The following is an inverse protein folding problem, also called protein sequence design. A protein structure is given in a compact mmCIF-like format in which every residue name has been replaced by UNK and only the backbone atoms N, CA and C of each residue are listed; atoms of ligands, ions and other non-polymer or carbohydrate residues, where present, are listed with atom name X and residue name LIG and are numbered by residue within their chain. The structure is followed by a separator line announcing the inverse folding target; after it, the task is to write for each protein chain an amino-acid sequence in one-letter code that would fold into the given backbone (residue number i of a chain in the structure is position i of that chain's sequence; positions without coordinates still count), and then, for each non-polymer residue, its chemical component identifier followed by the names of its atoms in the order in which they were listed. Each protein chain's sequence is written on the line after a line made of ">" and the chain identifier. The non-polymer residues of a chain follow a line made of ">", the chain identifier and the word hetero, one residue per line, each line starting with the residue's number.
data_IF_471024698684
#
_entry.id   IF_471024698684
#
_cell.length_a   1.000
_cell.length_b   1.000
_cell.length_c   1.000
_cell.angle_alpha   90.00
_cell.angle_beta   90.00
_cell.angle_gamma   90.00
#
_symmetry.space_group_name_H-M   'P 1'
#
loop_
_entity.id
_entity.type
_entity.pdbx_description
1 polymer ?
#
# COMPACT_ATOMS: atom_id res chain seq x y z
N UNK A 1 -7.11 -27.69 7.36
CA UNK A 1 -5.79 -26.48 7.24
C UNK A 1 -6.30 -25.52 5.97
N UNK A 2 -6.76 -24.36 6.56
CA UNK A 2 -7.41 -23.45 5.23
C UNK A 2 -6.30 -22.86 4.48
N UNK A 3 -6.49 -23.74 3.53
CA UNK A 3 -5.60 -23.09 1.93
C UNK A 3 -5.83 -21.94 1.73
N UNK A 4 -4.89 -20.72 2.33
CA UNK A 4 -5.22 -19.24 2.17
C UNK A 4 -4.44 -19.10 0.77
N UNK A 5 -5.50 -18.38 0.55
CA UNK A 5 -6.18 -18.16 -1.47
C UNK A 5 -5.16 -17.17 -1.98
N UNK A 6 -3.47 -17.86 -1.81
CA UNK A 6 -2.86 -16.25 -2.04
C UNK A 6 -3.06 -16.06 -3.97
N UNK A 7 -3.51 -16.46 -4.73
CA UNK A 7 -3.89 -16.47 -5.87
C UNK A 7 -5.20 -14.83 -5.53
N UNK A 8 -6.17 -15.12 -5.21
CA UNK A 8 -7.02 -14.13 -4.45
C UNK A 8 -6.35 -12.92 -3.98
N UNK A 9 -5.59 -13.17 -3.10
CA UNK A 9 -4.20 -11.79 -3.05
C UNK A 9 -4.11 -10.91 -4.17
N UNK A 10 -3.09 -12.00 -4.66
CA UNK A 10 -2.43 -11.70 -5.89
C UNK A 10 -3.33 -10.60 -7.12
N UNK A 11 -4.42 -11.30 -7.36
CA UNK A 11 -5.46 -11.42 -8.17
C UNK A 11 -5.98 -10.04 -7.89
N UNK A 12 -6.16 -10.01 -6.30
CA UNK A 12 -7.37 -8.36 -5.94
C UNK A 12 -6.10 -7.20 -6.02
N UNK A 13 -5.08 -7.56 -5.64
CA UNK A 13 -3.96 -6.65 -5.48
C UNK A 13 -3.77 -6.06 -7.06
N UNK A 14 -3.73 -6.81 -8.30
CA UNK A 14 -3.32 -6.57 -9.46
C UNK A 14 -4.81 -5.83 -9.92
N UNK A 15 -5.64 -6.45 -9.94
CA UNK A 15 -6.85 -5.22 -10.20
C UNK A 15 -7.04 -3.90 -9.46
N UNK A 16 -6.77 -3.99 -8.24
CA UNK A 16 -6.46 -2.67 -7.55
C UNK A 16 -5.45 -2.05 -8.38
N UNK A 17 -4.50 -2.20 -8.66
CA UNK A 17 -3.10 -1.59 -9.04
C UNK A 17 -3.44 -1.36 -10.19
N UNK A 18 -4.52 -2.23 -11.00
CA UNK A 18 -4.85 -1.15 -12.17
C UNK A 18 -5.72 -0.52 -12.58
N UNK A 19 -6.81 -0.88 -11.64
CA UNK A 19 -7.39 0.95 -11.81
C UNK A 19 -6.91 1.96 -10.89
N UNK A 20 -6.23 2.17 -10.27
CA UNK A 20 -5.58 3.05 -9.52
C UNK A 20 -4.44 3.46 -10.57
N UNK A 21 -3.72 2.74 -11.79
CA UNK A 21 -3.23 3.13 -12.61
C UNK A 21 -3.89 4.01 -13.91
N UNK A 22 -5.22 3.09 -14.25
CA UNK A 22 -6.00 3.74 -15.09
C UNK A 22 -6.64 5.14 -14.17
N UNK A 23 -7.16 5.59 -12.94
CA UNK A 23 -7.18 6.85 -12.93
C UNK A 23 -6.47 7.59 -12.56
N UNK A 24 -5.40 7.14 -12.57
CA UNK A 24 -3.82 8.33 -12.52
C UNK A 24 -3.50 8.68 -13.84
N UNK A 25 -3.90 7.86 -14.69
CA UNK A 25 -3.84 8.17 -16.23
C UNK A 25 -4.64 9.13 -16.84
N UNK A 26 -6.25 9.16 -16.59
CA UNK A 26 -7.09 9.49 -16.79
C UNK A 26 -7.30 10.76 -15.91
N UNK A 27 -6.75 11.00 -15.05
CA UNK A 27 -6.44 12.26 -14.30
C UNK A 27 -4.93 13.44 -14.52
N UNK A 28 -4.26 12.38 -14.94
CA UNK A 28 -3.14 12.83 -15.78
C UNK A 28 -3.47 13.65 -17.18
N UNK A 29 -4.55 13.28 -17.87
CA UNK A 29 -4.85 13.31 -19.20
C UNK A 29 -5.91 14.48 -19.26
N UNK A 30 -6.64 14.57 -17.79
CA UNK A 30 -7.22 15.85 -17.82
C UNK A 30 -6.29 17.00 -17.55
N UNK A 31 -5.25 16.98 -17.01
CA UNK A 31 -4.21 18.07 -16.63
C UNK A 31 -4.56 18.65 -15.27
N UNK A 32 -5.08 17.58 -14.41
CA UNK A 32 -5.46 17.66 -13.03
C UNK A 32 -4.14 17.31 -12.16
N UNK A 33 -3.18 18.00 -12.55
CA UNK A 33 -1.91 17.77 -11.39
C UNK A 33 -2.45 17.92 -9.32
N UNK A 34 -2.88 18.30 -9.33
CA UNK A 34 -3.97 19.15 -8.35
C UNK A 34 -4.15 17.91 -7.26
N UNK A 35 -4.49 16.73 -8.01
CA UNK A 35 -4.86 15.11 -7.68
C UNK A 35 -4.11 14.83 -6.93
N UNK A 36 -2.34 14.73 -7.67
CA UNK A 36 -1.20 14.09 -7.19
C UNK A 36 -1.40 14.12 -5.66
N UNK A 37 -1.58 15.84 -5.40
CA UNK A 37 -1.44 16.39 -4.24
C UNK A 37 -2.52 16.34 -3.39
N UNK A 38 -4.00 15.68 -3.76
CA UNK A 38 -4.51 16.11 -2.83
C UNK A 38 -4.68 14.40 -1.50
N UNK A 39 -5.13 14.79 -1.06
CA UNK A 39 -5.44 13.71 0.25
C UNK A 39 -5.99 12.43 -0.19
N UNK A 40 -7.05 12.27 -1.31
CA UNK A 40 -7.56 11.18 -2.01
C UNK A 40 -6.74 10.56 -2.70
N UNK A 41 -5.91 11.14 -3.34
CA UNK A 41 -4.63 10.32 -3.80
C UNK A 41 -3.80 9.44 -2.98
N UNK A 42 -3.19 9.71 -1.69
CA UNK A 42 -2.40 9.53 -0.45
C UNK A 42 -3.35 8.38 -0.18
N UNK A 43 -4.47 9.08 0.42
CA UNK A 43 -5.19 7.57 0.72
C UNK A 43 -5.66 6.14 -0.28
N UNK A 44 -5.52 6.41 -1.97
CA UNK A 44 -5.76 5.30 -2.66
C UNK A 44 -4.69 4.75 -2.66
N UNK A 45 -3.42 5.45 -2.74
CA UNK A 45 -1.77 4.71 -2.54
C UNK A 45 -1.37 3.89 -2.18
N UNK A 46 -1.92 4.73 -0.83
CA UNK A 46 -1.27 3.89 0.45
C UNK A 46 -1.61 1.99 0.43
N UNK A 47 -2.76 1.63 -0.22
CA UNK A 47 -3.01 0.15 -0.31
C UNK A 47 -1.28 -0.47 -1.26
N UNK A 48 -1.62 0.63 -2.61
CA UNK A 48 -1.09 0.04 -3.88
C UNK A 48 1.10 -0.06 -2.51
N UNK A 49 1.25 0.63 -2.06
CA UNK A 49 2.36 0.45 -1.83
C UNK A 49 2.68 -0.81 -0.79
N UNK A 50 1.50 -1.05 -0.13
CA UNK A 50 1.22 -2.12 0.89
C UNK A 50 1.14 -3.38 -0.38
N UNK A 51 0.38 -3.54 -1.33
CA UNK A 51 0.34 -4.31 -2.10
C UNK A 51 2.13 -4.50 -2.68
N UNK A 52 2.72 -4.02 -3.09
CA UNK A 52 3.97 -4.07 -4.05
C UNK A 52 4.66 -4.73 -2.78
N UNK A 53 4.95 -4.16 -1.53
CA UNK A 53 5.83 -4.75 -0.23
C UNK A 53 5.31 -6.25 -0.45
N UNK A 54 4.29 -6.27 0.16
CA UNK A 54 3.57 -7.88 0.34
C UNK A 54 3.86 -9.20 -0.92
N UNK A 55 3.36 -7.86 -2.18
CA UNK A 55 3.83 -8.48 -3.67
C UNK A 55 5.35 -9.20 -3.94
N UNK A 56 6.39 -7.98 -3.76
CA UNK A 56 7.65 -8.58 -3.56
C UNK A 56 8.17 -10.15 -2.84
N UNK A 57 7.28 -10.23 -2.01
CA UNK A 57 7.08 -10.97 -0.55
C UNK A 57 6.99 -12.46 -1.58
N UNK A 58 5.64 -12.46 -1.63
CA UNK A 58 4.79 -13.69 -2.38
C UNK A 58 4.95 -13.85 -3.32
N UNK A 59 6.07 -13.13 -4.16
CA UNK A 59 6.45 -13.56 -5.34
C UNK A 59 8.01 -14.40 -5.11
N UNK A 60 8.14 -14.45 -4.08
CA UNK A 60 9.62 -15.16 -4.11
C UNK A 60 9.15 -16.53 -2.93
N UNK A 61 7.65 -16.41 -2.90
CA UNK A 61 7.19 -18.09 -1.83
C UNK A 61 7.82 -19.14 -2.17
N UNK A 62 7.94 -19.72 -3.55
CA UNK A 62 8.10 -21.02 -4.13
C UNK A 62 9.99 -21.35 -3.51
N UNK A 63 10.66 -20.49 -3.22
CA UNK A 63 11.98 -20.10 -3.08
C UNK A 63 12.48 -20.49 -1.29
N UNK A 64 11.83 -20.34 -0.52
CA UNK A 64 11.38 -21.03 0.76
C UNK A 64 11.93 -19.13 1.35
N UNK A 65 12.40 -18.42 1.04
CA UNK A 65 13.07 -17.04 0.90
C UNK A 65 12.12 -15.93 2.71
N UNK A 66 10.71 -16.22 2.75
CA UNK A 66 9.95 -16.22 3.78
C UNK A 66 10.49 -15.95 4.83
N UNK A 67 11.55 -18.06 4.77
CA UNK A 67 11.55 -18.72 6.29
C UNK A 67 13.37 -18.15 6.29
N UNK A 68 13.51 -17.43 5.85
CA UNK A 68 15.06 -17.05 6.09
C UNK A 68 14.89 -15.80 7.21
N UNK A 69 15.59 -16.67 8.31
CA UNK A 69 16.24 -15.96 9.25
C UNK A 69 16.90 -14.84 9.16
N UNK A 70 16.88 -13.80 9.77
CA UNK A 70 17.54 -12.30 9.73
C UNK A 70 18.89 -12.28 10.94
N UNK A 71 17.73 -12.19 11.99
CA UNK A 71 17.84 -12.34 13.53
C UNK A 71 17.39 -13.10 13.70
N UNK A 72 17.94 -13.82 14.97
CA UNK A 72 17.22 -14.43 15.79
C UNK A 72 16.05 -15.43 15.52
N UNK A 73 14.94 -15.15 16.24
CA UNK A 73 13.98 -15.69 15.66
C UNK A 73 13.05 -14.55 14.74
N UNK A 74 13.27 -13.45 14.04
CA UNK A 74 12.75 -12.72 13.13
C UNK A 74 13.33 -13.43 11.78
N UNK A 75 11.86 -13.89 11.42
CA UNK A 75 12.19 -13.75 9.72
C UNK A 75 11.96 -12.86 8.65
N UNK A 76 12.56 -12.85 7.42
CA UNK A 76 12.25 -12.06 6.69
C UNK A 76 10.78 -11.80 6.28
N UNK A 77 10.35 -12.75 6.13
CA UNK A 77 8.66 -12.46 6.42
C UNK A 77 7.96 -11.16 7.59
N UNK A 78 8.50 -11.33 8.64
CA UNK A 78 8.24 -10.71 10.12
C UNK A 78 8.53 -9.01 9.78
N UNK A 79 9.88 -9.29 9.13
CA UNK A 79 11.02 -7.93 9.08
C UNK A 79 9.98 -7.21 8.05
N UNK A 80 9.76 -7.63 6.89
CA UNK A 80 8.93 -6.98 5.54
C UNK A 80 7.82 -6.61 6.07
N UNK A 81 7.01 -7.89 6.76
CA UNK A 81 5.47 -7.23 7.08
C UNK A 81 5.67 -5.85 8.36
N UNK A 82 6.85 -6.03 9.05
CA UNK A 82 6.81 -4.66 10.14
C UNK A 82 6.55 -3.22 9.14
N UNK A 83 7.81 -3.47 8.22
CA UNK A 83 8.45 -2.15 7.22
C UNK A 83 6.90 -1.66 6.57
N UNK A 84 6.15 -2.59 5.54
CA UNK A 84 5.16 -2.17 5.11
C UNK A 84 4.23 -2.00 5.83
N UNK A 85 3.81 -2.46 7.53
CA UNK A 85 2.79 -2.25 8.30
C UNK A 85 3.04 -0.48 8.59
N UNK A 86 4.82 -0.31 8.98
CA UNK A 86 4.70 0.91 9.62
C UNK A 86 4.61 2.21 8.80
N UNK A 87 5.06 1.72 7.12
CA UNK A 87 4.87 3.05 6.20
C UNK A 87 3.41 2.86 5.84
N UNK A 88 2.58 1.94 6.33
CA UNK A 88 0.75 2.44 5.75
C UNK A 88 0.95 2.91 7.03
N UNK A 89 0.83 2.62 8.19
CA UNK A 89 0.09 3.35 9.41
C UNK A 89 0.77 4.88 9.16
N UNK A 90 1.95 5.34 8.62
CA UNK A 90 2.42 6.37 8.43
C UNK A 90 1.75 6.78 7.57
N UNK A 91 1.41 6.73 6.18
CA UNK A 91 0.51 7.65 5.41
C UNK A 91 -0.63 7.52 5.61
N UNK A 92 -1.19 6.51 6.89
CA UNK A 92 -2.71 6.52 7.19
C UNK A 92 -2.63 7.95 8.40
N UNK A 93 -2.04 8.28 9.12
CA UNK A 93 -1.73 9.08 10.16
C UNK A 93 -1.31 10.37 9.11
N UNK A 94 -0.58 10.98 8.06
CA UNK A 94 -0.09 11.71 7.30
C UNK A 94 -1.27 12.52 6.90
N UNK A 95 -2.68 11.05 6.33
CA UNK A 95 -3.66 11.44 5.68
C UNK A 95 -4.60 12.01 6.68
N UNK A 96 -4.87 11.53 8.26
CA UNK A 96 -5.33 11.92 8.90
C UNK A 96 -5.35 13.42 9.38
N UNK A 97 -3.57 13.35 9.48
CA UNK A 97 -3.36 14.96 9.89
C UNK A 97 -3.49 16.00 9.00
N UNK A 98 -3.13 15.74 7.55
CA UNK A 98 -3.59 16.74 6.85
C UNK A 98 -4.85 17.13 6.41
N UNK A 99 -6.04 16.15 6.74
CA UNK A 99 -7.43 16.08 6.98
C UNK A 99 -7.80 17.25 8.15
N UNK A 100 -7.24 16.91 9.18
CA UNK A 100 -7.39 17.30 10.15
C UNK A 100 -7.26 19.10 9.73
N UNK A 101 -6.23 19.16 9.40
CA UNK A 101 -5.74 20.48 8.96
C UNK A 101 -7.03 21.53 7.81
N UNK A 102 -6.81 20.78 7.36
CA UNK A 102 -7.72 21.17 6.67
C UNK A 102 -9.33 21.78 7.08
N UNK A 103 -10.02 20.69 7.65
CA UNK A 103 -11.30 20.94 8.31
C UNK A 103 -10.80 22.43 9.92
N UNK A 104 -9.47 22.24 10.23
CA UNK A 104 -9.72 23.47 11.08
C UNK A 104 -9.42 24.78 10.04
N UNK A 105 -8.90 25.19 9.22
CA UNK A 105 -9.33 26.28 8.25
C UNK A 105 -10.52 26.31 7.56
N UNK A 106 -11.32 25.42 7.30
CA UNK A 106 -12.79 25.97 7.15
C UNK A 106 -13.50 26.48 8.12
N UNK A 107 -13.68 26.31 9.82
CA UNK A 107 -14.02 26.59 10.78
C UNK A 107 -13.48 27.33 11.22
N UNK A 108 -12.31 28.58 10.87
CA UNK A 108 -11.67 29.52 11.16
C UNK A 108 -12.41 30.91 10.54
#
# INVERSE_FOLDING_TARGET
>A
MDTYNYYTFIVGALLYVVFFIYESFKQLRAENLTYFLSNNYLLLFAPVYFFFGMGLLLGFKPLGVTKIILFGQVTLYVFIVNIVCIAYYTLINIYIYREKNNYKWIKS
#
